data_IF_805429742548
#
_entry.id   IF_805429742548
#
_cell.length_a   1.000
_cell.length_b   1.000
_cell.length_c   1.000
_cell.angle_alpha   90.00
_cell.angle_beta   90.00
_cell.angle_gamma   90.00
#
_symmetry.space_group_name_H-M   'P 1'
#
loop_
_entity.id
_entity.type
_entity.pdbx_description
1 polymer ?
#
# COMPACT_ATOMS: atom_id res chain seq x y z
N UNK A 1 -6.53 -4.32 -18.55
CA UNK A 1 -7.17 -5.85 -18.96
C UNK A 1 -8.57 -5.99 -19.50
N UNK A 2 -9.48 -5.61 -18.91
CA UNK A 2 -10.73 -6.21 -19.47
C UNK A 2 -11.23 -5.28 -20.50
N UNK A 3 -10.44 -4.39 -21.47
CA UNK A 3 -11.04 -3.39 -22.79
C UNK A 3 -9.91 -4.30 -23.85
N UNK A 4 -8.57 -5.18 -23.58
CA UNK A 4 -8.17 -6.06 -23.80
C UNK A 4 -8.27 -7.37 -24.97
N UNK A 5 -9.06 -7.91 -23.87
CA UNK A 5 -9.29 -9.32 -24.03
C UNK A 5 -10.30 -10.04 -24.32
N UNK A 6 -10.70 -11.05 -25.03
CA UNK A 6 -11.87 -11.04 -26.12
C UNK A 6 -12.68 -11.39 -24.89
N UNK A 7 -14.41 -11.36 -25.35
CA UNK A 7 -15.16 -11.90 -24.87
C UNK A 7 -14.94 -13.90 -23.97
N UNK A 8 -14.41 -14.43 -24.75
CA UNK A 8 -14.14 -15.96 -24.30
C UNK A 8 -13.36 -16.00 -23.54
N UNK A 9 -12.08 -14.74 -22.89
CA UNK A 9 -11.04 -14.44 -21.94
C UNK A 9 -9.74 -15.96 -22.18
N UNK A 10 -9.46 -16.04 -23.29
CA UNK A 10 -8.57 -17.37 -23.51
C UNK A 10 -7.57 -16.64 -24.61
N UNK A 11 -7.34 -15.31 -24.56
CA UNK A 11 -6.38 -14.52 -24.87
C UNK A 11 -5.32 -13.49 -24.23
N UNK A 12 -5.90 -13.92 -22.64
CA UNK A 12 -5.30 -13.24 -21.75
C UNK A 12 -3.77 -13.31 -21.05
N UNK A 13 -3.37 -14.30 -21.63
CA UNK A 13 -1.95 -14.54 -21.70
C UNK A 13 -1.01 -14.03 -22.25
N UNK A 14 -1.55 -13.59 -23.71
CA UNK A 14 -1.04 -12.90 -24.76
C UNK A 14 -1.05 -11.32 -24.77
N UNK A 15 -2.01 -11.01 -23.94
CA UNK A 15 -2.24 -9.42 -23.43
C UNK A 15 -1.26 -9.46 -22.34
N UNK A 16 -0.94 -10.39 -21.41
CA UNK A 16 -0.12 -10.12 -20.65
C UNK A 16 1.27 -9.06 -20.28
N UNK A 17 2.00 -9.72 -21.45
CA UNK A 17 3.02 -9.06 -21.35
C UNK A 17 2.65 -7.47 -22.14
N UNK A 18 2.13 -6.91 -23.08
CA UNK A 18 1.35 -5.79 -23.16
C UNK A 18 0.99 -4.78 -21.76
N UNK A 19 -0.04 -5.41 -20.65
CA UNK A 19 -0.73 -4.98 -19.99
C UNK A 19 0.37 -4.32 -18.68
N UNK A 20 1.45 -5.40 -18.61
CA UNK A 20 2.65 -5.26 -17.52
C UNK A 20 3.92 -4.14 -18.14
N UNK A 21 3.80 -3.83 -19.19
CA UNK A 21 4.36 -2.89 -20.08
C UNK A 21 3.96 -2.12 -19.97
N UNK A 22 2.30 -1.70 -19.83
CA UNK A 22 1.35 -0.39 -20.04
C UNK A 22 1.44 -0.29 -18.28
N UNK A 23 1.53 -1.00 -17.16
CA UNK A 23 1.45 -0.49 -16.07
C UNK A 23 2.72 -0.13 -15.74
N UNK A 24 3.85 -0.85 -16.18
CA UNK A 24 5.24 -0.29 -15.84
C UNK A 24 6.00 1.28 -16.25
N UNK A 25 5.01 1.18 -17.59
CA UNK A 25 5.14 2.79 -18.29
C UNK A 25 4.16 3.65 -17.96
N UNK A 26 3.63 3.12 -17.12
CA UNK A 26 2.56 4.61 -16.11
C UNK A 26 3.12 5.36 -15.38
N UNK A 27 2.80 6.36 -14.95
CA UNK A 27 3.26 7.22 -14.05
C UNK A 27 2.53 6.85 -12.77
N UNK A 28 3.05 6.39 -11.73
CA UNK A 28 2.37 6.48 -10.29
C UNK A 28 2.01 7.39 -9.74
N UNK A 29 0.67 7.81 -9.47
CA UNK A 29 0.36 8.61 -8.35
C UNK A 29 1.15 9.31 -6.75
N UNK A 30 1.27 8.16 -6.61
CA UNK A 30 2.20 8.54 -5.07
C UNK A 30 3.27 9.10 -5.71
N UNK A 31 4.40 7.84 -6.50
CA UNK A 31 5.58 8.44 -6.67
C UNK A 31 5.99 9.20 -7.52
N UNK A 32 5.59 9.87 -8.28
CA UNK A 32 4.98 10.92 -9.59
C UNK A 32 6.01 10.29 -10.91
N UNK A 33 6.56 9.08 -10.44
CA UNK A 33 7.31 8.16 -11.81
C UNK A 33 6.85 7.08 -11.98
N UNK A 34 7.12 6.73 -13.18
CA UNK A 34 6.75 5.54 -13.85
C UNK A 34 7.84 4.43 -13.20
N UNK A 35 7.41 3.25 -12.73
CA UNK A 35 8.47 1.92 -12.64
C UNK A 35 10.11 2.22 -13.67
N UNK A 36 9.57 1.85 -14.74
CA UNK A 36 10.75 1.86 -15.39
C UNK A 36 11.31 3.50 -15.93
N UNK A 37 10.92 4.69 -15.38
CA UNK A 37 11.69 5.74 -15.11
C UNK A 37 12.75 5.52 -13.61
N UNK A 38 11.78 5.42 -12.54
CA UNK A 38 12.62 4.73 -11.36
C UNK A 38 13.80 3.82 -11.90
N UNK A 39 13.59 2.69 -12.50
CA UNK A 39 14.79 1.66 -12.29
C UNK A 39 16.24 2.33 -13.37
N UNK A 40 15.32 2.41 -14.92
CA UNK A 40 16.35 2.69 -16.04
C UNK A 40 16.29 4.14 -16.39
N UNK A 41 15.91 4.77 -15.23
CA UNK A 41 16.11 6.54 -15.74
C UNK A 41 15.76 6.80 -17.23
N UNK A 42 15.03 6.02 -17.70
CA UNK A 42 13.99 6.88 -19.29
C UNK A 42 12.69 5.92 -19.41
N UNK A 43 12.12 6.36 -20.00
CA UNK A 43 10.37 6.45 -20.32
C UNK A 43 10.85 4.83 -21.56
N UNK A 44 9.86 3.77 -21.47
CA UNK A 44 10.38 2.68 -22.22
C UNK A 44 9.40 2.97 -23.20
N UNK A 45 9.69 2.78 -24.80
CA UNK A 45 8.91 2.78 -26.03
C UNK A 45 8.41 0.79 -26.54
N UNK A 46 7.51 0.96 -27.03
CA UNK A 46 6.41 -0.56 -27.11
C UNK A 46 6.92 0.04 -28.35
N UNK A 47 7.66 -0.78 -29.88
CA UNK A 47 7.39 -0.88 -30.86
C UNK A 47 8.65 -1.00 -31.88
N UNK A 48 8.53 -0.85 -33.38
CA UNK A 48 10.18 -1.13 -34.01
C UNK A 48 10.45 0.18 -34.05
N UNK A 49 10.57 1.24 -32.58
CA UNK A 49 10.97 2.57 -32.74
C UNK A 49 12.73 2.63 -33.38
N UNK A 50 13.10 2.73 -34.85
CA UNK A 50 14.39 2.90 -35.24
C UNK A 50 14.93 3.65 -34.09
N UNK A 51 16.25 3.28 -33.71
CA UNK A 51 17.23 3.85 -32.35
C UNK A 51 17.81 5.14 -32.98
N UNK A 52 16.95 6.63 -33.01
CA UNK A 52 17.80 7.67 -32.90
C UNK A 52 19.06 7.20 -32.38
N UNK A 53 20.08 7.17 -32.90
CA UNK A 53 21.82 7.28 -32.21
C UNK A 53 21.66 8.11 -31.47
N UNK A 54 21.10 8.65 -29.85
CA UNK A 54 21.34 8.99 -28.84
C UNK A 54 22.82 9.18 -28.75
N UNK A 55 23.10 10.80 -28.12
CA UNK A 55 24.61 10.71 -27.51
C UNK A 55 24.55 9.76 -26.30
N UNK A 56 25.39 8.95 -26.30
CA UNK A 56 26.07 8.12 -25.12
C UNK A 56 26.09 9.23 -23.29
N UNK A 57 25.05 8.78 -22.89
CA UNK A 57 25.41 9.81 -21.46
C UNK A 57 26.61 9.44 -20.64
N UNK A 58 27.38 10.17 -20.30
CA UNK A 58 28.36 9.86 -19.27
C UNK A 58 27.81 8.76 -17.95
N UNK A 59 28.79 7.83 -17.59
CA UNK A 59 28.53 7.21 -16.50
C UNK A 59 28.26 8.12 -15.21
N UNK A 60 29.13 8.87 -15.23
CA UNK A 60 28.36 9.78 -13.78
C UNK A 60 27.06 10.55 -13.85
N UNK A 61 26.73 11.55 -15.08
CA UNK A 61 25.70 12.06 -15.11
C UNK A 61 24.60 11.41 -14.60
N UNK A 62 24.75 10.01 -15.66
CA UNK A 62 23.34 8.79 -15.38
C UNK A 62 23.21 8.56 -13.82
N UNK A 63 24.21 8.45 -13.02
CA UNK A 63 24.54 8.49 -11.67
C UNK A 63 23.75 10.07 -11.10
N UNK A 64 24.20 10.88 -11.18
CA UNK A 64 23.17 11.72 -10.64
C UNK A 64 22.09 12.07 -11.05
N UNK A 65 21.96 11.84 -13.04
CA UNK A 65 19.99 11.74 -12.78
C UNK A 65 19.24 10.54 -11.82
N UNK A 66 20.21 9.63 -11.63
CA UNK A 66 19.28 8.85 -10.88
C UNK A 66 18.95 9.25 -9.34
N UNK A 67 19.98 9.50 -8.98
CA UNK A 67 19.86 9.60 -7.51
C UNK A 67 18.98 10.75 -6.98
N UNK A 68 18.81 12.13 -7.85
CA UNK A 68 17.64 12.90 -8.24
C UNK A 68 16.33 12.48 -8.53
N UNK A 69 15.97 11.46 -9.42
CA UNK A 69 14.75 10.63 -9.70
C UNK A 69 14.34 9.74 -8.25
N UNK A 70 15.31 9.46 -7.73
CA UNK A 70 14.99 8.49 -6.35
C UNK A 70 14.82 9.44 -5.14
N UNK A 71 15.36 10.99 -4.94
CA UNK A 71 15.00 11.72 -3.96
C UNK A 71 13.57 12.57 -4.59
N UNK A 72 13.36 12.38 -5.61
CA UNK A 72 12.22 13.24 -6.00
C UNK A 72 10.81 12.21 -5.90
N UNK A 73 11.09 11.02 -6.18
CA UNK A 73 10.07 9.25 -6.40
C UNK A 73 9.90 9.39 -4.65
N UNK A 74 10.67 9.37 -3.69
CA UNK A 74 11.41 9.67 -1.93
C UNK A 74 10.56 10.40 -1.40
N UNK A 75 10.82 11.67 -2.09
CA UNK A 75 9.61 13.03 -1.12
C UNK A 75 8.42 12.61 -1.53
N UNK A 76 8.10 12.67 -2.87
CA UNK A 76 6.65 12.35 -3.39
C UNK A 76 6.33 11.19 -2.51
N UNK A 77 6.85 10.11 -2.40
CA UNK A 77 5.70 8.94 -1.88
C UNK A 77 5.92 9.45 -0.19
N UNK A 78 6.20 10.02 0.23
CA UNK A 78 5.91 10.48 1.95
C UNK A 78 5.61 11.55 2.01
N UNK A 79 5.32 12.20 0.82
CA UNK A 79 3.83 13.26 1.23
C UNK A 79 2.86 12.61 0.25
N UNK A 80 2.32 11.54 -0.03
CA UNK A 80 1.54 10.96 -0.55
C UNK A 80 1.19 9.67 0.92
N UNK A 81 2.27 9.28 2.27
CA UNK A 81 1.85 8.50 3.17
C UNK A 81 1.50 9.80 3.86
N UNK A 82 1.89 10.67 4.08
CA UNK A 82 1.00 11.75 5.04
C UNK A 82 -0.46 11.83 4.70
N UNK A 83 -0.72 12.32 3.24
CA UNK A 83 -2.02 12.48 3.18
C UNK A 83 -2.84 11.21 3.40
N UNK A 84 -2.34 10.14 2.95
CA UNK A 84 -3.07 8.46 3.34
C UNK A 84 -3.17 8.93 4.49
N UNK A 85 -2.12 9.02 5.81
CA UNK A 85 -2.58 8.70 7.23
C UNK A 85 -3.62 10.03 7.50
N UNK A 86 -3.48 11.04 7.29
CA UNK A 86 -4.36 12.18 7.48
C UNK A 86 -5.70 12.07 6.66
N UNK A 87 -5.74 11.67 5.63
CA UNK A 87 -7.32 10.79 5.46
C UNK A 87 -8.10 9.57 6.15
N UNK A 88 -7.45 8.90 6.57
CA UNK A 88 -7.21 7.41 7.32
C UNK A 88 -7.82 8.30 8.83
N UNK A 89 -6.88 9.07 9.26
CA UNK A 89 -7.47 9.48 10.97
C UNK A 89 -8.47 10.56 10.77
N UNK A 90 -8.89 10.91 9.82
CA UNK A 90 -10.19 11.59 9.89
C UNK A 90 -11.33 11.13 10.31
N UNK A 91 -11.66 9.57 9.84
CA UNK A 91 -12.89 8.48 10.41
C UNK A 91 -11.94 8.09 11.72
N UNK A 92 -11.32 8.16 12.41
CA UNK A 92 -10.77 7.47 13.47
C UNK A 92 -11.13 8.60 14.64
N UNK A 93 -12.24 7.61 15.72
CA UNK A 93 -12.52 8.06 16.66
C UNK A 93 -10.72 8.16 18.03
N UNK A 94 -10.96 9.35 18.46
CA UNK A 94 -9.50 9.34 19.49
C UNK A 94 -9.68 8.11 20.69
N UNK A 95 -8.12 7.75 20.46
CA UNK A 95 -7.94 6.71 20.95
C UNK A 95 -7.96 6.85 22.60
N UNK A 96 -8.85 5.98 23.37
CA UNK A 96 -9.14 6.52 25.19
C UNK A 96 -7.88 6.29 25.70
N UNK A 97 -7.29 7.20 26.39
CA UNK A 97 -5.70 7.09 26.94
C UNK A 97 -6.48 6.11 28.10
N UNK A 98 -5.63 5.05 27.71
CA UNK A 98 -5.68 3.70 29.13
C UNK A 98 -5.24 3.78 30.26
N UNK A 99 -4.88 3.38 30.88
CA UNK A 99 -3.89 3.56 32.37
C UNK A 99 -4.44 1.89 32.96
N UNK A 100 -2.88 1.49 33.65
CA UNK A 100 -3.20 0.50 33.89
C UNK A 100 -3.95 0.61 35.58
N UNK A 101 -4.72 -0.24 35.87
CA UNK A 101 -5.90 -0.34 37.18
C UNK A 101 -6.98 -0.53 36.08
N UNK A 102 -7.42 -0.02 34.91
CA UNK A 102 -8.55 0.64 34.39
C UNK A 102 -9.31 -0.51 33.66
N UNK A 103 -10.72 -0.88 34.60
CA UNK A 103 -11.88 -2.17 34.24
C UNK A 103 -12.35 -1.82 32.32
N UNK A 104 -12.31 -2.78 31.81
CA UNK A 104 -12.50 -2.72 30.57
C UNK A 104 -13.11 -3.86 30.49
N UNK A 105 -13.98 -3.35 29.18
CA UNK A 105 -15.09 -4.60 28.80
C UNK A 105 -14.47 -5.69 27.63
N UNK A 106 -14.23 -6.78 27.08
CA UNK A 106 -13.66 -7.08 25.63
C UNK A 106 -15.15 -7.87 24.93
N UNK A 107 -14.78 -6.83 23.90
CA UNK A 107 -16.00 -7.23 23.13
C UNK A 107 -15.90 -8.25 21.93
N UNK A 108 -17.14 -9.44 22.46
CA UNK A 108 -16.51 -10.77 21.61
C UNK A 108 -16.92 -10.92 20.05
N UNK A 109 -17.20 -9.78 19.46
CA UNK A 109 -17.50 -9.90 17.99
C UNK A 109 -16.39 -10.51 17.24
N UNK A 110 -15.21 -10.31 17.43
CA UNK A 110 -14.14 -10.88 16.70
C UNK A 110 -13.10 -12.54 17.48
N UNK A 111 -14.48 -12.64 18.44
CA UNK A 111 -13.56 -14.17 19.62
C UNK A 111 -14.59 -15.01 18.94
N UNK A 112 -13.77 -16.26 18.88
CA UNK A 112 -14.22 -17.72 18.30
C UNK A 112 -14.21 -18.30 19.53
N UNK A 113 -15.38 -18.53 20.40
CA UNK A 113 -15.48 -19.38 21.56
C UNK A 113 -15.36 -20.87 21.27
N UNK A 114 -14.54 -21.92 21.51
CA UNK A 114 -14.79 -23.24 21.30
C UNK A 114 -15.64 -23.89 21.71
N UNK A 115 -16.35 -23.86 22.61
CA UNK A 115 -16.99 -24.46 23.45
C UNK A 115 -18.51 -23.31 23.18
N UNK A 116 -18.76 -22.67 22.47
CA UNK A 116 -19.79 -21.94 22.25
C UNK A 116 -20.24 -21.64 20.48
N UNK A 117 -20.84 -22.41 19.98
CA UNK A 117 -20.81 -22.74 18.61
C UNK A 117 -21.54 -21.37 17.71
N UNK A 118 -22.53 -21.36 18.88
CA UNK A 118 -23.53 -20.33 17.88
C UNK A 118 -23.52 -18.90 18.30
N UNK A 119 -22.82 -18.01 17.48
CA UNK A 119 -22.08 -16.80 17.98
C UNK A 119 -23.74 -15.78 18.29
N UNK A 120 -24.59 -15.83 17.79
CA UNK A 120 -25.87 -15.00 18.27
C UNK A 120 -26.45 -14.93 19.72
N UNK A 121 -26.00 -16.30 20.30
CA UNK A 121 -26.20 -16.55 22.11
C UNK A 121 -25.14 -15.99 22.94
N UNK A 122 -24.02 -15.68 22.04
CA UNK A 122 -23.01 -15.43 22.80
C UNK A 122 -22.98 -13.36 23.57
N UNK A 123 -22.65 -13.11 24.47
CA UNK A 123 -22.80 -11.65 24.93
C UNK A 123 -21.97 -10.75 24.16
N UNK A 124 -22.14 -9.82 23.87
CA UNK A 124 -22.00 -8.79 23.49
C UNK A 124 -20.38 -8.43 23.78
N UNK A 125 -20.25 -8.53 25.16
CA UNK A 125 -19.06 -8.40 25.60
C UNK A 125 -18.61 -8.90 26.97
N UNK A 126 -17.63 -9.13 27.33
CA UNK A 126 -17.38 -10.58 28.47
C UNK A 126 -16.35 -9.64 29.74
N UNK A 127 -16.59 -9.84 30.77
CA UNK A 127 -15.72 -9.99 31.86
C UNK A 127 -15.88 -8.31 31.86
N UNK A 128 -15.10 -8.18 32.65
CA UNK A 128 -14.69 -6.44 33.47
C UNK A 128 -13.23 -7.23 34.28
N UNK A 129 -12.29 -7.24 32.70
CA UNK A 129 -10.99 -6.92 32.93
C UNK A 129 -10.33 -5.80 33.24
N UNK A 130 -9.29 -6.56 33.91
CA UNK A 130 -7.94 -5.04 34.80
C UNK A 130 -6.66 -4.70 33.68
N UNK A 131 -6.75 -3.63 33.42
CA UNK A 131 -5.63 -3.82 32.79
C UNK A 131 -4.17 -3.50 33.12
N UNK A 132 -3.38 -4.99 33.24
CA UNK A 132 -2.25 -5.46 33.48
C UNK A 132 -1.45 -4.10 33.38
N UNK A 133 -1.08 -4.25 31.87
CA UNK A 133 -0.32 -2.91 31.33
C UNK A 133 -0.59 -2.15 29.79
N UNK A 134 0.64 -1.01 29.66
CA UNK A 134 -0.27 -0.59 28.52
C UNK A 134 1.16 -0.54 27.74
N UNK A 135 0.97 -1.53 26.63
CA UNK A 135 1.73 -1.63 25.68
C UNK A 135 2.05 -0.67 24.93
N UNK A 136 0.76 -0.42 24.09
CA UNK A 136 0.74 0.90 23.14
C UNK A 136 -0.37 1.64 22.95
N UNK A 137 -0.85 2.99 22.51
CA UNK A 137 -1.96 3.76 22.54
C UNK A 137 -3.26 2.96 22.02
N UNK A 138 -2.51 1.81 21.30
CA UNK A 138 -3.87 0.96 20.64
C UNK A 138 -3.65 -0.66 21.46
N UNK A 139 -2.84 -0.51 22.37
CA UNK A 139 -2.42 -2.53 23.00
C UNK A 139 -2.79 -2.03 24.24
N UNK A 140 -3.61 -2.93 24.63
CA UNK A 140 -3.56 -2.81 26.22
C UNK A 140 -3.18 -4.48 26.78
N UNK A 141 -2.61 -5.05 27.61
CA UNK A 141 -2.34 -6.21 28.29
C UNK A 141 -3.85 -6.30 29.10
N UNK A 142 -4.66 -7.45 29.22
CA UNK A 142 -5.53 -7.81 30.39
C UNK A 142 -4.96 -8.87 30.94
#
# INVERSE_FOLDING_TARGET
MRFFVDHQQRDWPECLAGAEFAVNNKVHTATKVSPFMANYGREMRMGDDIRKKGKVEKAGEFVERMKKIHEEAGAALKKAQEDMKRQADRGRKETKNWKKGDRVLLSTKDLVFKERPVKKLVDRYVGLYIIEEVVSTNAVKL
#
